data_IF_737897529126
#
_entry.id   IF_737897529126
#
_cell.length_a   1.000
_cell.length_b   1.000
_cell.length_c   1.000
_cell.angle_alpha   90.00
_cell.angle_beta   90.00
_cell.angle_gamma   90.00
#
_symmetry.space_group_name_H-M   'P 1'
#
loop_
_entity.id
_entity.type
_entity.pdbx_description
1 polymer ?
#
# COMPACT_ATOMS: atom_id res chain seq x y z
N UNK A 1 -3.91 11.18 30.17
CA UNK A 1 -4.77 11.05 28.95
C UNK A 1 -3.31 10.34 28.36
N UNK A 2 -3.40 9.28 28.08
CA UNK A 2 -2.53 8.00 27.93
C UNK A 2 -2.19 8.00 26.02
N UNK A 3 -0.85 7.37 26.30
CA UNK A 3 -0.50 6.98 24.70
C UNK A 3 -0.92 6.61 24.02
N UNK A 4 -2.20 5.35 24.66
CA UNK A 4 -3.48 5.24 23.49
C UNK A 4 -3.83 5.96 22.66
N UNK A 5 -4.59 7.34 22.90
CA UNK A 5 -5.14 8.14 22.21
C UNK A 5 -4.57 8.31 20.73
N UNK A 6 -2.72 8.40 20.63
CA UNK A 6 -1.95 9.09 19.86
C UNK A 6 -1.95 7.85 18.93
N UNK A 7 -2.41 6.29 19.32
CA UNK A 7 -2.36 5.25 18.30
C UNK A 7 -3.39 5.24 17.49
N UNK A 8 -4.61 5.49 18.27
CA UNK A 8 -5.98 5.53 17.88
C UNK A 8 -6.10 6.51 17.00
N UNK A 9 -5.99 7.86 17.01
CA UNK A 9 -5.51 8.38 15.62
C UNK A 9 -5.15 8.37 14.49
N UNK A 10 -3.77 7.84 14.73
CA UNK A 10 -2.87 7.12 13.71
C UNK A 10 -3.43 6.10 13.18
N UNK A 11 -4.16 5.20 13.63
CA UNK A 11 -4.82 3.88 13.23
C UNK A 11 -6.06 4.54 12.29
N UNK A 12 -6.83 5.78 12.71
CA UNK A 12 -8.10 6.26 12.09
C UNK A 12 -7.58 6.71 10.41
N UNK A 13 -6.52 7.85 11.01
CA UNK A 13 -6.16 7.90 9.85
C UNK A 13 -5.60 7.47 8.49
N UNK A 14 -4.51 6.11 9.35
CA UNK A 14 -4.50 5.17 8.25
C UNK A 14 -5.08 4.07 7.87
N UNK A 15 -6.32 3.63 8.60
CA UNK A 15 -7.14 3.33 7.49
C UNK A 15 -8.15 3.99 6.59
N UNK A 16 -8.70 5.30 6.98
CA UNK A 16 -9.09 6.13 5.88
C UNK A 16 -8.05 6.22 4.74
N UNK A 17 -6.94 6.53 4.74
CA UNK A 17 -6.09 6.58 3.58
C UNK A 17 -5.42 5.52 3.14
N UNK A 18 -4.31 5.27 3.35
CA UNK A 18 -4.10 3.64 2.61
C UNK A 18 -4.53 2.39 2.78
N UNK A 19 -5.55 2.14 3.94
CA UNK A 19 -6.32 1.00 3.84
C UNK A 19 -7.45 1.21 3.26
N UNK A 20 -7.74 1.78 2.87
CA UNK A 20 -9.13 2.12 2.10
C UNK A 20 -9.29 2.07 0.93
N UNK A 21 -8.20 3.04 0.37
CA UNK A 21 -7.00 3.26 -1.04
C UNK A 21 -6.92 1.90 -1.38
N UNK A 22 -5.73 1.05 -0.84
CA UNK A 22 -5.39 -0.03 -1.00
C UNK A 22 -6.67 -1.30 -1.46
N UNK A 23 -7.64 -1.55 -0.61
CA UNK A 23 -8.57 -2.44 -0.95
C UNK A 23 -9.58 -1.91 -2.80
N UNK A 24 -9.75 -0.16 -2.38
CA UNK A 24 -9.91 -0.26 -3.90
C UNK A 24 -9.46 -0.35 -5.08
N UNK A 25 -8.44 -0.01 -5.07
CA UNK A 25 -7.37 -0.29 -5.94
C UNK A 25 -7.43 -1.70 -6.14
N UNK A 26 -7.35 -2.46 -5.36
CA UNK A 26 -7.74 -4.19 -5.58
C UNK A 26 -8.93 -4.94 -6.32
N UNK A 27 -9.97 -3.96 -5.65
CA UNK A 27 -11.45 -4.21 -6.20
C UNK A 27 -11.44 -3.94 -8.04
N UNK A 28 -10.79 -2.26 -7.96
CA UNK A 28 -11.10 -1.43 -9.59
C UNK A 28 -9.79 -1.84 -10.61
N UNK A 29 -8.40 -2.51 -10.40
CA UNK A 29 -7.80 -2.94 -10.63
C UNK A 29 -7.79 -4.22 -11.45
N UNK A 30 -8.43 -4.95 -10.75
CA UNK A 30 -8.39 -6.54 -11.06
C UNK A 30 -9.71 -6.47 -11.95
N UNK A 31 -9.27 -7.48 -13.00
CA UNK A 31 -10.27 -8.40 -14.00
C UNK A 31 -11.39 -9.33 -12.81
N UNK A 32 -12.56 -9.33 -13.32
CA UNK A 32 -13.86 -10.16 -12.20
C UNK A 32 -12.94 -11.33 -12.06
N UNK A 33 -11.96 -12.04 -13.35
CA UNK A 33 -11.69 -13.64 -13.30
C UNK A 33 -10.16 -13.64 -12.57
N UNK A 34 -9.72 -12.41 -12.41
CA UNK A 34 -8.28 -12.40 -11.84
C UNK A 34 -8.54 -12.12 -10.30
N UNK A 35 -9.42 -11.19 -9.95
CA UNK A 35 -9.95 -10.89 -8.62
C UNK A 35 -9.11 -11.79 -7.43
N UNK A 36 -9.92 -12.78 -7.28
CA UNK A 36 -9.50 -14.00 -6.41
C UNK A 36 -8.07 -14.29 -6.26
N UNK A 37 -7.49 -14.29 -7.38
CA UNK A 37 -5.79 -14.53 -7.53
C UNK A 37 -5.27 -13.54 -6.88
N UNK A 38 -5.22 -12.26 -7.45
CA UNK A 38 -4.83 -10.45 -7.14
C UNK A 38 -4.94 -10.57 -5.77
N UNK A 39 -6.27 -10.52 -4.86
CA UNK A 39 -6.64 -10.50 -3.42
C UNK A 39 -6.01 -11.78 -2.90
N UNK A 40 -5.41 -13.28 -3.22
CA UNK A 40 -4.94 -14.19 -2.53
C UNK A 40 -2.99 -13.83 -2.62
N UNK A 41 -2.37 -13.32 -3.70
CA UNK A 41 -1.09 -12.53 -3.49
C UNK A 41 -1.31 -11.28 -2.59
N UNK A 42 -2.11 -10.59 -2.65
CA UNK A 42 -1.84 -9.39 -2.06
C UNK A 42 -1.91 -10.17 -0.01
N UNK A 43 -3.02 -10.84 0.12
CA UNK A 43 -2.77 -11.44 1.39
C UNK A 43 -1.38 -12.52 2.15
N UNK A 44 -0.87 -12.57 0.75
CA UNK A 44 0.53 -13.60 0.92
C UNK A 44 1.46 -13.06 1.29
N UNK A 45 1.86 -11.98 0.54
CA UNK A 45 2.43 -10.39 0.73
C UNK A 45 2.28 -10.06 1.91
N UNK A 46 1.52 -9.15 2.33
CA UNK A 46 0.68 -8.61 4.18
C UNK A 46 1.12 -9.87 4.72
N UNK A 47 0.58 -10.95 5.01
CA UNK A 47 1.48 -11.82 5.51
C UNK A 47 2.98 -12.33 5.63
N UNK A 48 3.57 -12.27 4.66
CA UNK A 48 5.39 -11.82 4.27
C UNK A 48 5.82 -10.96 5.42
N UNK A 49 4.86 -9.90 4.84
CA UNK A 49 5.70 -8.14 5.49
C UNK A 49 5.48 -8.35 7.20
N UNK A 50 4.10 -9.08 7.59
CA UNK A 50 4.03 -9.12 8.77
C UNK A 50 4.76 -9.77 9.36
N UNK A 51 5.13 -10.87 9.37
CA UNK A 51 6.26 -11.79 9.94
C UNK A 51 7.74 -11.16 10.07
N UNK A 52 7.92 -10.64 8.60
CA UNK A 52 9.04 -9.55 8.90
C UNK A 52 9.34 -8.44 10.01
N UNK A 53 7.99 -8.03 10.18
CA UNK A 53 7.52 -6.86 11.25
C UNK A 53 7.97 -7.39 12.84
N UNK A 54 6.85 -8.38 12.86
CA UNK A 54 7.37 -9.25 13.71
C UNK A 54 8.74 -9.51 14.58
N UNK A 55 9.52 -9.90 13.63
CA UNK A 55 10.94 -10.28 14.12
C UNK A 55 12.06 -8.87 14.02
N UNK A 56 11.96 -7.84 12.99
CA UNK A 56 12.62 -6.40 13.28
C UNK A 56 12.30 -5.75 13.96
N UNK A 57 10.77 -5.61 14.36
CA UNK A 57 10.41 -4.84 15.72
C UNK A 57 11.53 -5.18 16.68
N UNK A 58 11.01 -6.28 17.12
CA UNK A 58 11.54 -6.84 18.69
C UNK A 58 13.23 -6.36 18.57
N UNK A 59 13.92 -6.91 17.43
CA UNK A 59 15.11 -6.96 17.30
C UNK A 59 16.15 -5.63 17.32
N UNK A 60 15.06 -4.68 16.83
CA UNK A 60 15.70 -3.12 16.63
C UNK A 60 15.13 -2.49 18.08
N UNK A 61 14.31 -3.03 19.10
CA UNK A 61 14.18 -2.34 20.16
C UNK A 61 14.95 -2.85 21.42
N UNK A 62 15.55 -4.46 21.22
CA UNK A 62 16.32 -5.01 22.25
C UNK A 62 17.57 -4.53 22.67
N UNK A 63 17.45 -3.66 24.15
CA UNK A 63 18.86 -2.68 24.05
C UNK A 63 20.38 -3.93 24.12
N UNK A 64 20.01 -5.07 24.46
CA UNK A 64 20.87 -5.94 23.91
C UNK A 64 21.64 -6.39 22.59
N UNK A 65 21.03 -6.16 21.97
CA UNK A 65 21.04 -6.41 20.51
C UNK A 65 21.58 -4.96 19.56
N UNK A 66 20.49 -4.88 18.68
CA UNK A 66 20.38 -3.43 18.03
C UNK A 66 21.02 -2.11 18.31
N UNK A 67 19.62 -2.15 19.97
CA UNK A 67 19.52 -0.76 20.33
C UNK A 67 19.65 0.42 19.62
N UNK A 68 18.74 0.16 18.44
CA UNK A 68 18.94 1.43 17.68
C UNK A 68 17.88 2.91 18.14
N UNK A 69 17.35 2.69 19.40
CA UNK A 69 16.56 3.90 20.18
C UNK A 69 15.83 4.24 19.01
N UNK A 70 16.06 5.93 18.94
CA UNK A 70 15.47 6.86 18.31
C UNK A 70 15.67 6.23 16.57
N UNK A 71 16.76 5.57 16.44
CA UNK A 71 17.10 5.27 14.50
C UNK A 71 16.42 4.36 14.20
N UNK A 72 15.52 3.92 15.04
CA UNK A 72 14.29 2.91 14.21
C UNK A 72 13.26 3.57 13.31
N UNK A 73 12.98 5.05 13.73
CA UNK A 73 12.18 5.74 12.81
C UNK A 73 12.91 6.17 11.96
N UNK A 74 13.96 6.10 11.41
CA UNK A 74 14.63 6.23 9.80
C UNK A 74 14.65 4.80 8.71
N UNK A 75 14.77 4.03 9.81
CA UNK A 75 14.57 2.52 8.73
C UNK A 75 13.13 2.29 8.36
N UNK A 76 12.13 2.91 9.02
CA UNK A 76 10.78 2.89 9.07
C UNK A 76 10.40 4.15 7.99
N UNK A 77 10.78 5.19 8.31
CA UNK A 77 10.50 6.28 7.32
C UNK A 77 11.16 6.05 5.75
N UNK A 78 12.37 5.24 5.98
CA UNK A 78 13.41 5.24 4.56
C UNK A 78 12.36 4.24 3.89
N UNK A 79 11.59 2.84 4.39
CA UNK A 79 10.69 1.69 3.93
C UNK A 79 9.36 2.95 3.55
N UNK A 80 8.90 3.63 4.09
CA UNK A 80 7.97 4.24 3.68
C UNK A 80 7.92 5.16 3.03
N UNK A 81 9.17 5.87 2.61
CA UNK A 81 9.21 6.89 1.76
C UNK A 81 9.93 6.11 0.20
N UNK A 82 10.56 4.84 0.19
CA UNK A 82 10.63 4.09 -0.70
C UNK A 82 9.07 3.66 -1.22
N UNK A 83 8.28 2.97 -0.41
CA UNK A 83 6.58 2.83 -0.46
C UNK A 83 5.88 3.99 -1.46
N UNK A 84 6.13 4.94 -0.64
CA UNK A 84 5.38 6.27 -1.32
C UNK A 84 5.80 6.48 -3.55
N UNK A 85 6.98 6.34 -2.95
CA UNK A 85 7.52 6.34 -4.32
C UNK A 85 7.36 5.84 -5.60
N UNK A 86 7.13 4.45 -4.98
CA UNK A 86 6.51 3.16 -5.58
C UNK A 86 5.27 3.05 -5.83
N UNK A 87 4.52 3.49 -4.81
CA UNK A 87 3.07 4.01 -4.92
C UNK A 87 3.13 5.05 -5.85
N UNK A 88 3.54 5.83 -5.72
CA UNK A 88 3.71 6.89 -7.33
C UNK A 88 3.53 6.82 -8.53
N UNK A 89 4.49 5.60 -8.76
CA UNK A 89 5.09 5.32 -9.85
C UNK A 89 4.03 4.55 -10.82
N UNK A 90 3.59 3.36 -9.79
CA UNK A 90 2.46 2.05 -10.17
C UNK A 90 1.44 2.27 -10.06
N UNK A 91 0.74 3.20 -9.14
CA UNK A 91 -0.16 3.23 -8.95
C UNK A 91 -1.38 4.24 -10.15
N UNK A 92 -2.07 3.74 -10.81
CA UNK A 92 -2.92 4.34 -12.03
C UNK A 92 -3.99 5.21 -11.06
N UNK A 93 -4.42 6.43 -11.64
CA UNK A 93 -5.45 6.83 -11.51
C UNK A 93 -6.89 6.10 -12.25
N UNK A 94 -8.04 5.91 -11.27
CA UNK A 94 -8.78 5.02 -11.74
C UNK A 94 -10.07 5.57 -11.47
N UNK A 95 -10.48 6.67 -10.76
CA UNK A 95 -11.22 8.08 -10.50
C UNK A 95 -12.21 8.13 -11.74
N UNK A 96 -13.48 7.93 -11.41
CA UNK A 96 -14.31 8.23 -12.39
C UNK A 96 -14.72 6.86 -13.65
N UNK A 97 -13.57 6.13 -13.54
CA UNK A 97 -13.79 5.80 -15.08
C UNK A 97 -14.71 4.18 -14.78
N UNK A 98 -15.32 3.58 -15.55
CA UNK A 98 -15.86 1.75 -16.11
C UNK A 98 -14.77 1.03 -16.10
N UNK A 99 -15.07 -0.16 -15.63
CA UNK A 99 -14.64 -1.13 -15.41
C UNK A 99 -14.03 -1.38 -17.23
N UNK A 100 -14.56 -1.08 -18.09
CA UNK A 100 -14.34 -1.83 -19.53
C UNK A 100 -13.05 -0.93 -19.73
N UNK A 101 -13.46 0.99 -19.36
CA UNK A 101 -12.67 1.20 -19.94
C UNK A 101 -11.37 1.88 -19.21
N UNK A 102 -11.13 1.24 -18.38
CA UNK A 102 -9.75 0.37 -17.34
C UNK A 102 -9.64 -0.43 -18.03
N UNK A 103 -10.20 -1.86 -18.57
CA UNK A 103 -9.48 -2.70 -19.20
C UNK A 103 -8.69 -2.82 -20.53
N UNK A 104 -9.81 -1.50 -21.14
CA UNK A 104 -9.25 -0.71 -23.14
C UNK A 104 -7.29 -0.20 -22.45
N UNK A 105 -7.80 0.52 -21.33
CA UNK A 105 -6.50 1.16 -20.88
C UNK A 105 -5.02 0.51 -20.83
N UNK A 106 -5.54 -0.67 -20.35
CA UNK A 106 -4.27 -1.91 -19.66
C UNK A 106 -3.46 -2.89 -20.80
N UNK A 107 -5.08 -2.71 -21.58
CA UNK A 107 -4.66 -3.40 -22.78
C UNK A 107 -3.97 -3.08 -23.50
N UNK A 108 -4.27 -1.64 -23.80
CA UNK A 108 -3.35 -0.30 -24.89
C UNK A 108 -1.78 0.24 -24.05
N UNK A 109 -2.43 -0.90 -23.17
CA UNK A 109 -0.50 -0.39 -21.92
C UNK A 109 -0.22 1.43 -21.64
N UNK A 110 -1.42 1.98 -21.73
CA UNK A 110 -1.05 3.13 -20.88
C UNK A 110 -0.12 2.99 -19.90
N UNK A 111 0.32 4.15 -19.68
CA UNK A 111 1.21 4.11 -18.72
C UNK A 111 0.42 4.74 -17.17
N UNK A 112 0.78 4.22 -16.35
CA UNK A 112 -0.46 4.50 -14.86
C UNK A 112 -0.33 5.53 -14.59
N UNK A 113 0.44 6.46 -15.09
CA UNK A 113 0.31 8.31 -14.66
C UNK A 113 -0.37 8.72 -15.70
N UNK A 114 -0.51 8.46 -16.74
CA UNK A 114 -1.18 8.85 -18.34
C UNK A 114 -2.78 8.18 -18.22
N UNK A 115 -3.06 7.88 -17.12
CA UNK A 115 -4.54 6.45 -17.23
C UNK A 115 -5.56 7.69 -17.07
N UNK A 116 -5.31 8.32 -15.67
CA UNK A 116 -6.14 9.67 -15.13
C UNK A 116 -6.38 10.88 -16.47
N UNK A 117 -5.47 11.18 -17.21
CA UNK A 117 -6.24 12.10 -18.41
C UNK A 117 -6.30 11.65 -19.19
N UNK A 118 -6.34 10.75 -19.54
CA UNK A 118 -6.27 9.22 -20.90
C UNK A 118 -8.17 9.69 -21.29
N UNK A 119 -7.97 10.40 -22.69
CA UNK A 119 -9.27 10.26 -23.57
C UNK A 119 -9.53 9.00 -24.24
N UNK A 120 -10.79 8.23 -23.97
CA UNK A 120 -11.60 7.04 -24.46
C UNK A 120 -12.38 7.43 -25.59
N UNK A 121 -11.93 7.48 -27.11
CA UNK A 121 -12.69 8.40 -27.91
C UNK A 121 -13.64 7.13 -28.11
#
# INVERSE_FOLDING_TARGET
MGPNILHSIYAFVYFMTVGAVSFVLLGEGSTPLLRAKTTALATAVQAVFGIAMNVAVPYMVNPDEANMKGKVGFVFGGCAAVGTIVSWVYIPELKGRTFEEIDIMFSTRVPPRHMGSYQIG
#
